data_IF_192374095136
#
_entry.id   IF_192374095136
#
_cell.length_a   1.000
_cell.length_b   1.000
_cell.length_c   1.000
_cell.angle_alpha   90.00
_cell.angle_beta   90.00
_cell.angle_gamma   90.00
#
_symmetry.space_group_name_H-M   'P 1'
#
loop_
_entity.id
_entity.type
_entity.pdbx_description
1 polymer ?
#
# COMPACT_ATOMS: atom_id res chain seq x y z
N UNK A 1 16.48 -6.80 20.98
CA UNK A 1 17.92 -6.67 21.25
C UNK A 1 18.80 -6.74 19.74
N UNK A 2 18.13 -6.61 18.53
CA UNK A 2 18.18 -5.94 17.28
C UNK A 2 17.41 -4.55 17.23
N UNK A 3 17.88 -3.10 18.05
CA UNK A 3 17.20 -1.95 17.71
C UNK A 3 17.55 -1.60 16.62
N UNK A 4 16.70 -2.18 15.66
CA UNK A 4 16.49 -1.48 13.77
C UNK A 4 16.10 -0.14 14.47
N UNK A 5 16.81 0.78 14.35
CA UNK A 5 16.67 1.83 14.54
C UNK A 5 17.07 2.48 13.07
N UNK A 6 16.57 3.95 12.79
CA UNK A 6 17.32 4.48 12.02
C UNK A 6 19.09 4.65 12.22
N UNK A 7 19.66 4.29 12.86
CA UNK A 7 20.87 4.24 13.35
C UNK A 7 21.79 2.69 12.37
N UNK A 8 21.60 1.82 12.46
CA UNK A 8 21.64 0.67 12.09
C UNK A 8 21.58 0.41 11.00
N UNK A 9 20.13 0.89 10.39
CA UNK A 9 19.96 1.28 8.59
C UNK A 9 20.78 1.95 8.07
N UNK A 10 20.78 2.96 8.57
CA UNK A 10 22.49 3.82 7.96
C UNK A 10 23.92 3.23 8.02
N UNK A 11 23.98 2.26 9.28
CA UNK A 11 25.37 1.56 8.86
C UNK A 11 25.01 0.51 8.15
N UNK A 12 24.53 -0.17 7.96
CA UNK A 12 24.17 -1.01 6.59
C UNK A 12 24.38 -0.66 5.78
N UNK A 13 23.74 0.72 5.36
CA UNK A 13 23.62 1.12 4.38
C UNK A 13 25.25 2.16 3.81
N UNK A 14 26.04 2.49 4.64
CA UNK A 14 27.39 2.95 4.59
C UNK A 14 28.00 1.36 4.18
N UNK A 15 28.28 0.40 4.75
CA UNK A 15 28.84 -0.93 4.37
C UNK A 15 28.25 -1.37 3.05
N UNK A 16 27.20 -1.61 2.62
CA UNK A 16 26.69 -1.82 1.57
C UNK A 16 27.42 -0.64 0.50
N UNK A 17 27.07 0.80 0.82
CA UNK A 17 27.73 1.61 -0.37
C UNK A 17 29.44 1.14 -0.36
N UNK A 18 29.95 0.77 0.35
CA UNK A 18 31.40 0.47 0.38
C UNK A 18 31.85 -0.71 -0.23
N UNK A 19 31.00 -1.85 -0.20
CA UNK A 19 31.27 -3.63 -0.95
C UNK A 19 31.29 -3.13 -1.99
N UNK A 20 29.85 -2.71 -2.30
CA UNK A 20 28.96 -2.73 -3.60
C UNK A 20 29.23 -2.10 -4.74
N UNK A 21 29.64 -0.19 -3.89
CA UNK A 21 29.86 0.47 -4.40
C UNK A 21 28.23 1.69 -4.82
N UNK A 22 28.23 3.10 -4.49
CA UNK A 22 27.66 3.91 -4.38
C UNK A 22 26.74 3.59 -6.34
N UNK A 23 27.51 3.59 -6.78
CA UNK A 23 26.69 3.31 -8.49
C UNK A 23 26.39 2.01 -8.87
N UNK A 24 26.45 1.06 -8.04
CA UNK A 24 25.97 -0.32 -8.01
C UNK A 24 24.83 -0.94 -6.99
N UNK A 25 24.46 -0.21 -5.89
CA UNK A 25 23.16 -0.10 -5.35
C UNK A 25 21.97 0.18 -5.86
N UNK A 26 21.71 1.39 -6.74
CA UNK A 26 20.50 1.63 -7.43
C UNK A 26 20.35 0.94 -8.40
N UNK A 27 21.48 -0.29 -9.05
CA UNK A 27 21.09 -1.13 -9.95
C UNK A 27 20.93 -2.22 -9.64
N UNK A 28 21.52 -2.36 -8.07
CA UNK A 28 20.90 -4.07 -7.74
C UNK A 28 19.28 -4.02 -7.17
N UNK A 29 19.26 -2.52 -6.32
CA UNK A 29 17.72 -2.25 -6.19
C UNK A 29 16.89 -2.33 -7.03
N UNK A 30 16.77 -2.26 -8.41
CA UNK A 30 16.09 -2.48 -9.18
C UNK A 30 16.20 -3.86 -10.06
N UNK A 31 17.09 -4.36 -9.84
CA UNK A 31 17.50 -5.77 -10.41
C UNK A 31 16.31 -6.70 -9.01
N UNK A 32 16.90 -6.40 -7.90
CA UNK A 32 15.84 -7.06 -6.88
C UNK A 32 14.75 -6.91 -7.12
N UNK A 33 13.87 -5.60 -6.66
CA UNK A 33 12.81 -4.99 -7.54
C UNK A 33 11.67 -5.68 -8.07
N UNK A 34 12.62 -5.76 -9.57
CA UNK A 34 11.78 -6.26 -10.44
C UNK A 34 11.83 -7.86 -10.34
N UNK A 35 12.59 -8.44 -9.88
CA UNK A 35 11.98 -10.47 -9.40
C UNK A 35 11.50 -9.87 -8.09
N UNK A 36 11.11 -9.27 -6.87
CA UNK A 36 10.06 -9.12 -6.42
C UNK A 36 8.80 -8.81 -6.67
N UNK A 37 8.71 -7.99 -7.99
CA UNK A 37 7.66 -7.45 -8.11
C UNK A 37 7.21 -8.46 -9.20
N UNK A 38 7.75 -9.36 -9.69
CA UNK A 38 7.75 -10.23 -10.79
C UNK A 38 7.14 -11.78 -9.15
N UNK A 39 7.58 -12.01 -8.91
CA UNK A 39 7.17 -12.94 -7.55
C UNK A 39 5.73 -12.34 -6.69
N UNK A 40 5.56 -10.89 -6.64
CA UNK A 40 4.21 -10.42 -6.10
C UNK A 40 3.08 -10.83 -6.72
N UNK A 41 3.34 -10.52 -8.69
CA UNK A 41 2.53 -10.76 -9.26
C UNK A 41 2.15 -12.57 -9.52
N UNK A 42 3.23 -13.17 -9.62
CA UNK A 42 2.67 -14.65 -8.90
C UNK A 42 2.10 -14.75 -8.06
N UNK A 43 2.57 -14.52 -6.81
CA UNK A 43 1.72 -14.51 -5.66
C UNK A 43 0.67 -14.07 -5.82
N UNK A 44 -0.08 -13.17 -6.70
CA UNK A 44 -1.17 -12.46 -6.56
C UNK A 44 -2.36 -13.38 -7.27
N UNK A 45 -1.64 -14.25 -8.13
CA UNK A 45 -2.37 -15.41 -9.43
C UNK A 45 -2.42 -16.29 -8.45
N UNK A 46 -1.34 -16.87 -7.40
CA UNK A 46 -1.55 -17.96 -6.69
C UNK A 46 -3.05 -17.63 -5.44
N UNK A 47 -2.54 -16.79 -4.99
CA UNK A 47 -3.64 -16.27 -3.94
C UNK A 47 -5.10 -16.25 -4.79
N UNK A 48 -5.69 -16.11 -5.61
CA UNK A 48 -6.29 -15.88 -6.28
C UNK A 48 -7.06 -17.61 -6.48
N UNK A 49 -6.51 -18.73 -6.85
CA UNK A 49 -6.27 -19.87 -6.95
C UNK A 49 -6.26 -20.78 -5.33
N UNK A 50 -5.80 -20.29 -4.65
CA UNK A 50 -5.80 -20.60 -3.22
C UNK A 50 -6.89 -19.79 -2.17
N UNK A 51 -7.70 -19.26 -2.60
CA UNK A 51 -8.80 -18.70 -2.00
C UNK A 51 -10.07 -19.46 -2.48
N UNK A 52 -10.39 -20.01 -3.52
CA UNK A 52 -11.09 -21.02 -4.08
C UNK A 52 -10.71 -22.14 -3.42
N UNK A 53 -9.71 -22.53 -3.36
CA UNK A 53 -9.31 -24.02 -2.40
C UNK A 53 -9.36 -23.74 -0.90
N UNK A 54 -8.59 -22.66 -0.43
CA UNK A 54 -9.03 -22.44 1.26
C UNK A 54 -10.08 -22.27 1.65
N UNK A 55 -11.28 -21.21 0.96
CA UNK A 55 -12.81 -21.59 0.96
C UNK A 55 -13.03 -22.98 1.77
N UNK A 56 -12.82 -24.12 0.94
CA UNK A 56 -12.77 -25.67 1.94
C UNK A 56 -12.04 -25.68 3.00
N UNK A 57 -10.72 -25.31 3.02
CA UNK A 57 -10.34 -25.65 4.30
C UNK A 57 -9.91 -24.10 5.55
N UNK A 58 -10.97 -24.38 6.28
CA UNK A 58 -10.94 -23.74 7.52
C UNK A 58 -9.66 -22.04 7.35
N UNK A 59 -10.20 -21.25 6.85
CA UNK A 59 -9.30 -20.17 7.31
C UNK A 59 -8.87 -19.20 7.98
N UNK A 60 -9.75 -19.17 9.11
CA UNK A 60 -9.46 -18.28 9.99
C UNK A 60 -8.42 -17.89 11.05
N UNK A 61 -7.66 -19.47 11.16
CA UNK A 61 -6.63 -19.74 11.74
C UNK A 61 -5.32 -18.98 11.17
N UNK A 62 -5.01 -18.84 9.86
CA UNK A 62 -3.63 -18.38 8.81
C UNK A 62 -4.19 -17.02 8.80
N UNK A 63 -5.37 -16.48 8.94
CA UNK A 63 -5.56 -15.06 9.10
C UNK A 63 -5.41 -14.20 10.13
N UNK A 64 -5.39 -14.88 11.46
CA UNK A 64 -5.03 -14.29 12.59
C UNK A 64 -3.43 -14.31 12.77
N UNK A 65 -2.89 -15.53 11.83
CA UNK A 65 -1.07 -15.35 12.04
C UNK A 65 -0.98 -14.02 11.07
N UNK A 66 -1.68 -13.89 10.08
CA UNK A 66 -0.81 -12.76 9.06
C UNK A 66 -1.32 -11.38 9.25
N UNK A 67 -2.37 -11.49 10.17
CA UNK A 67 -2.80 -10.44 11.46
C UNK A 67 -1.88 -9.64 12.24
N UNK A 68 -1.32 -10.76 12.89
CA UNK A 68 -0.59 -10.73 14.23
C UNK A 68 1.14 -10.52 14.15
N UNK A 69 1.70 -10.89 12.33
CA UNK A 69 2.73 -9.99 11.98
C UNK A 69 2.35 -8.70 10.94
N UNK A 70 1.48 -8.70 10.71
CA UNK A 70 1.56 -7.76 9.97
C UNK A 70 1.04 -6.39 11.20
N UNK A 71 0.87 -6.62 12.66
CA UNK A 71 0.76 -5.56 13.82
C UNK A 71 2.36 -5.76 14.19
N UNK A 72 3.29 -6.82 13.98
CA UNK A 72 4.42 -6.86 14.61
C UNK A 72 5.49 -6.13 13.76
N UNK A 73 5.35 -6.24 12.50
CA UNK A 73 6.16 -5.28 11.32
C UNK A 73 5.49 -3.67 11.99
N UNK A 74 3.96 -3.45 11.78
CA UNK A 74 3.64 -1.90 12.48
C UNK A 74 4.56 -1.54 13.66
N UNK A 75 4.55 -2.24 14.09
CA UNK A 75 5.32 -2.09 15.80
C UNK A 75 6.57 -2.16 15.71
N UNK A 76 7.06 -2.90 15.19
CA UNK A 76 8.96 -2.85 14.99
C UNK A 76 9.35 -1.76 13.74
N UNK A 77 8.76 -1.02 13.07
CA UNK A 77 8.79 0.18 12.56
C UNK A 77 8.26 1.35 12.49
N UNK A 78 8.32 1.96 13.82
CA UNK A 78 7.69 3.33 13.93
C UNK A 78 8.10 4.35 13.10
N UNK A 79 7.29 4.73 11.84
CA UNK A 79 8.13 5.51 11.25
C UNK A 79 7.67 5.18 9.06
N UNK A 80 7.06 3.95 9.16
CA UNK A 80 6.70 4.19 7.68
C UNK A 80 5.50 5.23 7.13
N UNK A 81 4.94 5.82 7.62
CA UNK A 81 3.96 7.24 7.33
C UNK A 81 4.53 8.10 6.60
N UNK A 82 5.87 7.88 6.09
CA UNK A 82 6.63 8.57 5.01
C UNK A 82 6.29 7.86 3.80
N UNK A 83 5.18 6.67 3.51
CA UNK A 83 4.95 6.04 2.21
C UNK A 83 3.34 5.93 2.21
N UNK A 84 2.51 7.32 2.31
CA UNK A 84 1.18 7.27 2.00
C UNK A 84 0.95 8.10 1.06
N UNK A 85 1.18 8.11 -0.21
CA UNK A 85 0.99 8.88 -1.26
C UNK A 85 -0.70 9.19 -1.90
N UNK A 86 -2.04 7.99 -1.13
CA UNK A 86 -2.61 8.16 -1.12
C UNK A 86 -3.36 9.51 -0.35
N UNK A 87 -2.55 10.01 0.45
CA UNK A 87 -2.86 11.28 1.04
C UNK A 87 -3.16 12.01 0.59
N UNK A 88 -2.03 13.01 -0.47
CA UNK A 88 -1.80 13.68 -1.63
C UNK A 88 -2.49 13.47 -2.51
N UNK A 89 -2.86 12.58 -3.15
CA UNK A 89 -4.00 12.08 -4.05
C UNK A 89 -5.40 12.29 -4.39
N UNK A 90 -5.34 11.77 -2.65
CA UNK A 90 -7.25 12.49 -2.32
C UNK A 90 -7.40 13.60 -2.15
N UNK A 91 -6.65 14.56 -1.71
CA UNK A 91 -6.39 15.85 -1.45
C UNK A 91 -7.08 16.78 -2.98
N UNK A 92 -5.70 16.08 -4.16
CA UNK A 92 -5.85 16.65 -5.90
C UNK A 92 -7.38 15.88 -6.11
N UNK A 93 -7.79 15.02 -5.58
CA UNK A 93 -9.06 14.63 -6.16
C UNK A 93 -10.03 15.43 -5.75
N UNK A 94 -10.12 15.81 -4.16
CA UNK A 94 -10.94 16.48 -3.24
C UNK A 94 -11.09 17.83 -4.14
N UNK A 95 -10.23 18.79 -4.26
CA UNK A 95 -9.82 19.76 -5.24
C UNK A 95 -10.61 20.04 -6.47
N UNK A 96 -10.43 18.99 -7.20
CA UNK A 96 -10.86 18.74 -8.66
C UNK A 96 -12.50 18.67 -8.45
N UNK A 97 -12.92 17.59 -7.43
CA UNK A 97 -14.63 16.96 -7.55
C UNK A 97 -15.53 18.72 -6.93
N UNK A 98 -14.39 19.17 -6.06
CA UNK A 98 -14.83 20.45 -5.00
C UNK A 98 -14.85 21.31 -6.05
N UNK A 99 -13.91 21.42 -7.51
CA UNK A 99 -13.58 22.58 -8.31
C UNK A 99 -15.07 22.21 -9.50
N UNK A 100 -14.97 21.36 -9.76
CA UNK A 100 -15.84 20.93 -10.66
C UNK A 100 -17.51 20.80 -10.02
N UNK A 101 -17.90 20.61 -8.61
CA UNK A 101 -18.86 20.84 -8.29
C UNK A 101 -19.22 22.49 -8.14
N UNK A 102 -18.35 23.45 -7.72
CA UNK A 102 -18.32 24.61 -7.97
C UNK A 102 -18.44 25.50 -9.97
N UNK A 103 -17.76 24.77 -10.43
CA UNK A 103 -18.22 25.11 -11.82
C UNK A 103 -19.53 24.71 -12.27
N UNK A 104 -19.77 23.82 -12.04
CA UNK A 104 -21.71 23.43 -11.99
C UNK A 104 -22.18 24.11 -11.59
N UNK A 105 -22.34 24.64 -10.59
CA UNK A 105 -22.94 25.35 -9.66
C UNK A 105 -23.76 26.90 -10.38
N UNK A 106 -23.65 27.12 -10.90
CA UNK A 106 -24.28 28.47 -11.76
C UNK A 106 -25.21 27.80 -12.98
N UNK A 107 -25.59 26.55 -13.17
CA UNK A 107 -25.99 25.88 -14.13
C UNK A 107 -27.08 24.64 -13.39
N UNK A 108 -28.47 24.99 -13.05
CA UNK A 108 -29.09 24.00 -12.40
C UNK A 108 -29.93 24.75 -11.53
N UNK A 109 -31.33 25.18 -11.48
CA UNK A 109 -32.46 25.16 -11.89
C UNK A 109 -33.16 23.74 -12.74
N UNK A 110 -33.77 23.22 -12.24
CA UNK A 110 -34.74 21.93 -12.71
C UNK A 110 -34.38 20.51 -12.30
N UNK A 111 -35.33 19.96 -11.44
CA UNK A 111 -35.84 18.73 -12.43
C UNK A 111 -35.42 17.45 -11.60
N UNK A 112 -35.87 17.00 -10.22
CA UNK A 112 -36.36 15.79 -9.97
C UNK A 112 -35.71 14.61 -10.38
N UNK A 113 -35.29 14.33 -8.88
CA UNK A 113 -35.20 12.90 -8.39
C UNK A 113 -36.25 12.71 -6.99
N UNK A 114 -37.43 11.82 -7.89
CA UNK A 114 -38.48 11.85 -6.93
C UNK A 114 -37.99 10.75 -5.44
N UNK A 115 -37.76 11.10 -4.51
CA UNK A 115 -37.97 9.96 -3.14
C UNK A 115 -38.98 9.07 -3.74
N UNK A 116 -38.42 7.46 -3.49
CA UNK A 116 -39.09 6.74 -3.24
C UNK A 116 -39.17 5.81 -1.85
N UNK A 117 -39.42 6.82 -0.80
CA UNK A 117 -40.05 5.90 0.16
C UNK A 117 -41.65 6.14 1.12
N UNK A 118 -42.69 5.15 0.93
CA UNK A 118 -43.93 4.77 1.42
C UNK A 118 -43.12 4.31 3.00
N UNK A 119 -44.04 4.19 3.57
CA UNK A 119 -45.84 4.35 3.85
C UNK A 119 -46.17 5.41 4.69
#
# INVERSE_FOLDING_TARGET
MFDIGWSELMLIGVVALIVIGPKELPSVLRTVGRTVTKLRRMAGEFQGQFQDALREADLSDMRSEIGNIAESAKSSFPGSDVFDPLRSIREEIRSTVEGVRRRCAPCGGAGGDQDPLAP
#
